data_IF_134143233432
#
_entry.id   IF_134143233432
#
_cell.length_a   1.000
_cell.length_b   1.000
_cell.length_c   1.000
_cell.angle_alpha   90.00
_cell.angle_beta   90.00
_cell.angle_gamma   90.00
#
_symmetry.space_group_name_H-M   'P 1'
#
loop_
_entity.id
_entity.type
_entity.pdbx_description
1 polymer ?
#
# COMPACT_ATOMS: atom_id res chain seq x y z
N UNK A 1 -12.73 -9.95 -10.59
CA UNK A 1 -11.75 -9.22 -10.07
C UNK A 1 -10.69 -9.00 -11.39
N UNK A 2 -10.55 -8.14 -11.97
CA UNK A 2 -10.06 -7.62 -13.08
C UNK A 2 -8.26 -7.67 -12.68
N UNK A 3 -7.25 -8.77 -13.34
CA UNK A 3 -6.00 -8.45 -12.61
C UNK A 3 -5.32 -7.28 -12.64
N UNK A 4 -4.73 -6.42 -11.86
CA UNK A 4 -3.76 -5.73 -11.40
C UNK A 4 -2.44 -5.74 -12.31
N UNK A 5 -2.60 -5.10 -14.17
CA UNK A 5 -1.53 -5.53 -14.39
C UNK A 5 -0.45 -3.68 -14.49
N UNK A 6 0.54 -4.22 -13.63
CA UNK A 6 1.60 -2.58 -13.91
C UNK A 6 1.56 -2.00 -14.93
N UNK A 7 1.07 -2.62 -15.88
CA UNK A 7 1.53 -2.12 -17.38
C UNK A 7 -0.06 -0.85 -17.42
N UNK A 8 -0.86 -1.09 -16.93
CA UNK A 8 -1.73 -0.38 -16.87
C UNK A 8 -1.97 1.21 -15.94
N UNK A 9 -1.12 1.36 -15.17
CA UNK A 9 -1.07 2.06 -14.75
C UNK A 9 0.75 3.60 -15.36
N UNK A 10 1.28 2.63 -16.01
CA UNK A 10 2.78 3.35 -16.79
C UNK A 10 2.04 4.93 -17.63
N UNK A 11 0.31 4.47 -17.95
CA UNK A 11 -0.09 5.25 -19.00
C UNK A 11 -0.86 6.51 -18.40
N UNK A 12 -1.10 6.42 -17.04
CA UNK A 12 -1.29 7.50 -15.78
C UNK A 12 -0.87 8.56 -15.95
N UNK A 13 -1.36 9.47 -15.78
CA UNK A 13 -0.43 11.14 -15.74
C UNK A 13 -0.67 11.04 -14.18
N UNK A 14 0.53 12.02 -13.68
CA UNK A 14 0.55 11.89 -12.02
C UNK A 14 -1.34 12.09 -11.28
N UNK A 15 -1.80 13.23 -12.04
CA UNK A 15 -3.56 13.48 -11.36
C UNK A 15 -4.01 11.95 -11.48
N UNK A 16 -3.81 11.16 -11.96
CA UNK A 16 -4.56 9.89 -12.48
C UNK A 16 -3.71 8.67 -11.39
N UNK A 17 -2.59 8.77 -11.14
CA UNK A 17 -1.91 8.45 -10.19
C UNK A 17 -2.72 8.69 -8.56
N UNK A 18 -2.60 10.10 -8.39
CA UNK A 18 -3.18 10.94 -7.46
C UNK A 18 -4.87 10.13 -7.00
N UNK A 19 -5.43 10.04 -8.37
CA UNK A 19 -6.89 10.03 -7.81
C UNK A 19 -7.55 8.14 -7.49
N UNK A 20 -6.28 7.37 -8.12
CA UNK A 20 -6.68 6.14 -7.92
C UNK A 20 -5.38 5.68 -6.65
N UNK A 21 -4.55 6.40 -6.45
CA UNK A 21 -4.10 5.88 -4.94
C UNK A 21 -5.08 6.35 -3.96
N UNK A 22 -5.91 7.52 -4.07
CA UNK A 22 -6.87 8.05 -3.23
C UNK A 22 -8.17 6.70 -2.75
N UNK A 23 -8.40 6.63 -4.38
CA UNK A 23 -9.80 5.21 -4.13
C UNK A 23 -9.01 4.05 -3.55
N UNK A 24 -8.09 3.79 -3.53
CA UNK A 24 -7.22 2.53 -2.91
C UNK A 24 -7.47 3.05 -1.59
N UNK A 25 -6.62 4.11 -1.45
CA UNK A 25 -6.69 4.34 0.20
C UNK A 25 -7.93 4.24 1.21
N UNK A 26 -8.79 4.84 0.67
CA UNK A 26 -9.99 4.62 0.84
C UNK A 26 -10.82 3.62 0.79
N UNK A 27 -10.42 2.41 0.34
CA UNK A 27 -11.03 1.15 0.10
C UNK A 27 -10.36 0.19 1.38
N UNK A 28 -8.84 0.40 1.90
CA UNK A 28 -7.74 0.14 2.58
C UNK A 28 -8.91 0.56 3.67
N UNK A 29 -8.86 1.83 4.00
CA UNK A 29 -9.48 2.36 5.45
C UNK A 29 -10.76 2.02 5.66
N UNK A 30 -11.43 1.29 4.88
CA UNK A 30 -12.90 1.02 4.94
C UNK A 30 -13.27 -0.64 5.13
N UNK A 31 -11.88 -1.21 4.50
CA UNK A 31 -11.89 -2.42 4.85
C UNK A 31 -12.23 -2.94 5.79
N UNK A 32 -12.84 -4.04 5.97
CA UNK A 32 -12.68 -4.96 7.49
C UNK A 32 -11.44 -5.11 8.00
N UNK A 33 -11.68 -5.68 9.54
CA UNK A 33 -10.15 -6.02 9.84
C UNK A 33 -9.47 -7.50 9.67
N UNK A 34 -11.39 -8.32 8.90
CA UNK A 34 -10.51 -10.28 8.78
C UNK A 34 -10.16 -9.72 7.51
N UNK A 35 -10.40 -9.25 6.25
CA UNK A 35 -10.28 -9.24 4.81
C UNK A 35 -8.61 -8.52 4.94
N UNK A 36 -8.42 -7.47 5.99
CA UNK A 36 -7.18 -6.80 5.76
C UNK A 36 -5.80 -7.74 6.62
N UNK A 37 -6.65 -8.72 7.28
CA UNK A 37 -5.39 -9.12 8.43
C UNK A 37 -4.77 -10.57 7.12
N UNK A 38 -5.91 -10.89 6.37
CA UNK A 38 -5.70 -11.69 5.34
C UNK A 38 -4.51 -11.21 4.36
N UNK A 39 -4.54 -9.96 3.87
CA UNK A 39 -3.81 -9.18 2.67
C UNK A 39 -2.40 -9.17 3.66
N UNK A 40 -2.92 -8.60 4.67
CA UNK A 40 -1.02 -8.24 5.40
C UNK A 40 -0.26 -9.21 5.48
N UNK A 41 -0.55 -10.66 5.81
CA UNK A 41 0.03 -12.10 6.26
C UNK A 41 0.56 -12.17 4.69
N UNK A 42 -0.37 -12.10 3.52
CA UNK A 42 -0.02 -12.90 2.23
C UNK A 42 0.50 -12.19 0.84
N UNK A 43 0.73 -10.96 1.53
CA UNK A 43 1.24 -9.63 0.71
C UNK A 43 2.83 -9.78 0.76
N UNK A 44 3.68 -10.88 0.22
CA UNK A 44 4.72 -10.95 0.12
C UNK A 44 5.98 -10.21 -0.22
N UNK A 45 5.77 -8.79 -1.04
CA UNK A 45 5.62 -7.95 -1.55
C UNK A 45 6.52 -6.79 -0.43
N UNK A 46 5.20 -6.56 0.38
CA UNK A 46 4.61 -5.76 1.52
C UNK A 46 5.51 -6.08 2.31
N UNK A 47 5.56 -7.69 2.95
CA UNK A 47 6.69 -7.93 4.13
C UNK A 47 8.06 -7.54 3.58
N UNK A 48 9.02 -8.22 2.73
CA UNK A 48 10.06 -7.76 2.19
C UNK A 48 10.00 -6.18 2.03
N UNK A 49 9.45 -5.30 1.79
CA UNK A 49 9.50 -3.88 2.07
C UNK A 49 9.84 -3.13 3.52
N UNK A 50 8.59 -4.09 4.36
CA UNK A 50 8.47 -3.76 5.26
C UNK A 50 9.84 -4.01 6.13
N UNK A 51 10.72 -5.55 5.75
CA UNK A 51 11.90 -5.42 6.71
C UNK A 51 13.16 -4.56 6.22
N UNK A 52 12.93 -4.26 4.89
CA UNK A 52 14.02 -3.75 3.99
C UNK A 52 14.42 -2.32 4.85
N UNK A 53 12.78 -1.60 5.10
CA UNK A 53 12.45 0.00 5.55
C UNK A 53 12.82 0.14 6.83
N UNK A 54 12.06 -0.67 7.69
CA UNK A 54 11.68 -0.47 8.95
C UNK A 54 13.16 -1.06 9.94
N UNK A 55 13.74 -2.24 9.30
CA UNK A 55 14.63 -3.04 9.86
C UNK A 55 14.23 -3.72 11.02
N UNK A 56 12.79 -4.08 11.23
CA UNK A 56 12.28 -4.41 12.55
C UNK A 56 11.39 -6.13 12.13
N UNK A 57 11.47 -6.89 13.16
CA UNK A 57 10.62 -8.44 12.86
C UNK A 57 9.47 -7.44 12.30
N UNK A 58 8.88 -8.29 11.67
CA UNK A 58 7.40 -8.22 10.76
C UNK A 58 6.52 -8.53 11.60
N UNK A 59 6.92 -9.32 12.78
CA UNK A 59 5.73 -9.59 13.77
C UNK A 59 5.39 -8.78 14.88
N UNK A 60 6.38 -7.65 14.87
CA UNK A 60 6.14 -6.29 15.71
C UNK A 60 5.03 -5.37 15.14
N UNK A 61 4.82 -5.28 13.63
CA UNK A 61 3.87 -4.81 13.02
C UNK A 61 2.43 -5.69 13.47
N UNK A 62 2.57 -6.77 13.14
CA UNK A 62 1.39 -7.37 13.38
C UNK A 62 0.69 -7.73 15.05
N UNK A 63 1.47 -7.28 15.48
CA UNK A 63 1.02 -6.53 17.03
C UNK A 63 0.62 -5.52 17.20
N UNK A 64 0.53 -4.49 16.11
CA UNK A 64 -0.44 -2.98 16.49
C UNK A 64 -1.79 -3.54 16.26
N UNK A 65 -2.76 -2.01 16.09
CA UNK A 65 -3.75 -1.99 16.11
C UNK A 65 -3.92 -2.13 14.43
N UNK A 66 -4.98 -2.84 14.26
CA UNK A 66 -5.18 -3.11 12.72
C UNK A 66 -5.33 -1.71 11.92
N UNK A 67 -5.48 -0.65 12.66
CA UNK A 67 -5.56 0.90 11.92
C UNK A 67 -4.02 1.37 11.80
N UNK A 68 -3.18 0.99 12.53
CA UNK A 68 -2.02 1.19 12.55
C UNK A 68 -1.11 0.61 11.32
N UNK A 69 -1.38 -0.83 11.01
CA UNK A 69 -1.49 -1.69 10.25
C UNK A 69 -1.52 -1.45 9.18
N UNK A 70 -2.84 -0.55 8.59
CA UNK A 70 -3.30 -0.32 7.39
C UNK A 70 -2.97 1.06 7.26
N UNK A 71 -2.23 2.02 7.74
CA UNK A 71 -1.75 2.80 7.86
C UNK A 71 -0.29 2.62 7.42
N UNK A 72 0.51 2.08 7.68
CA UNK A 72 1.96 1.59 7.29
C UNK A 72 1.67 0.75 5.73
N UNK A 73 0.89 -0.27 5.68
CA UNK A 73 0.51 -0.53 4.37
C UNK A 73 0.13 0.49 3.03
N UNK A 74 -0.45 1.29 3.82
CA UNK A 74 -1.00 2.41 2.64
C UNK A 74 0.19 3.10 2.58
N UNK A 75 0.91 3.65 3.81
CA UNK A 75 2.57 4.36 3.39
C UNK A 75 3.20 3.49 2.50
N UNK A 76 3.49 1.79 2.80
CA UNK A 76 4.31 1.39 1.50
C UNK A 76 3.68 1.42 0.18
N UNK A 77 2.69 1.13 0.06
CA UNK A 77 2.16 1.70 -1.23
C UNK A 77 2.03 2.83 -1.84
N UNK A 78 2.18 3.77 -1.24
CA UNK A 78 2.70 5.03 -1.73
C UNK A 78 4.29 5.28 -2.20
N UNK A 79 4.95 4.35 -1.45
CA UNK A 79 6.70 4.46 -1.96
C UNK A 79 6.79 2.89 -2.93
N UNK A 80 5.82 2.60 -3.42
CA UNK A 80 6.40 1.31 -4.59
C UNK A 80 6.03 2.61 -6.17
N UNK A 81 6.68 1.67 -6.62
CA UNK A 81 6.42 2.38 -8.07
C UNK A 81 5.16 2.65 -8.85
N UNK A 82 4.44 2.13 -8.60
CA UNK A 82 2.86 2.33 -8.75
C UNK A 82 2.47 3.82 -8.23
N UNK A 83 2.52 3.94 -7.00
CA UNK A 83 2.21 4.89 -6.04
C UNK A 83 3.82 6.17 -5.65
N UNK A 84 4.16 5.52 -6.51
CA UNK A 84 5.74 6.84 -5.53
C UNK A 84 5.93 8.01 -5.06
N UNK A 85 5.79 8.06 -4.06
CA UNK A 85 5.76 9.93 -3.29
C UNK A 85 6.31 10.37 -4.32
N UNK A 86 7.39 10.48 -4.94
CA UNK A 86 8.14 11.37 -6.60
C UNK A 86 6.99 11.68 -6.89
N UNK A 87 5.62 11.24 -7.31
CA UNK A 87 4.79 11.36 -8.00
C UNK A 87 3.84 12.46 -7.81
N UNK A 88 3.72 12.60 -6.45
CA UNK A 88 2.52 13.33 -6.03
C UNK A 88 3.45 14.53 -5.27
N UNK A 89 4.43 14.84 -5.46
CA UNK A 89 5.16 15.64 -5.60
C UNK A 89 5.62 16.63 -6.39
N UNK A 90 4.30 17.27 -7.09
CA UNK A 90 3.95 18.62 -7.84
C UNK A 90 4.24 19.63 -7.00
N UNK A 91 5.77 20.27 -7.91
CA UNK A 91 5.97 21.93 -7.31
C UNK A 91 4.75 22.76 -6.91
#
# INVERSE_FOLDING_TARGET
MEKVIPDVYRKYTPYEYQREFERIEKEIKQMDDVDFEIIVNTDIPFKIGYLESWKRPFSDLLQQLISTQKQVYIGWLENIFMFHNSMFQRN
#
